data_IF_457748831140
#
_entry.id   IF_457748831140
#
_cell.length_a   1.000
_cell.length_b   1.000
_cell.length_c   1.000
_cell.angle_alpha   90.00
_cell.angle_beta   90.00
_cell.angle_gamma   90.00
#
_symmetry.space_group_name_H-M   'P 1'
#
loop_
_entity.id
_entity.type
_entity.pdbx_description
1 polymer ?
#
# COMPACT_ATOMS: atom_id res chain seq x y z
N UNK A 1 30.09 5.57 -2.43
CA UNK A 1 29.73 4.83 -1.82
C UNK A 1 29.44 3.45 -0.98
N UNK A 2 30.25 2.62 -0.37
CA UNK A 2 30.84 1.96 -0.66
C UNK A 2 29.64 0.42 -0.90
N UNK A 3 30.48 -0.80 -1.10
CA UNK A 3 29.05 -1.48 -1.52
C UNK A 3 28.96 -2.48 0.04
N UNK A 4 29.80 -2.46 1.45
CA UNK A 4 29.58 -2.44 2.41
C UNK A 4 28.59 -1.93 2.94
N UNK A 5 28.11 -0.49 2.44
CA UNK A 5 26.93 0.50 3.17
C UNK A 5 25.48 0.04 2.55
N UNK A 6 26.09 -0.24 1.08
CA UNK A 6 24.50 -0.83 0.36
C UNK A 6 24.12 -2.16 0.80
N UNK A 7 25.25 -2.51 1.39
CA UNK A 7 24.60 -4.11 1.84
C UNK A 7 23.72 -4.15 3.49
N UNK A 8 24.13 -3.18 4.08
CA UNK A 8 24.03 -3.47 5.50
C UNK A 8 22.52 -2.52 5.35
N UNK A 9 22.58 -1.25 4.49
CA UNK A 9 21.21 -0.71 4.19
C UNK A 9 19.82 -1.96 4.14
N UNK A 10 20.56 -2.40 2.75
CA UNK A 10 19.82 -3.31 2.14
C UNK A 10 19.22 -4.32 3.50
N UNK A 11 19.89 -5.16 4.06
CA UNK A 11 19.42 -5.93 5.29
C UNK A 11 18.56 -5.32 6.43
N UNK A 12 19.00 -4.17 6.91
CA UNK A 12 17.94 -3.00 7.60
C UNK A 12 16.54 -2.88 7.13
N UNK A 13 16.29 -2.33 5.52
CA UNK A 13 14.79 -2.65 4.85
C UNK A 13 14.28 -3.52 5.00
N UNK A 14 15.37 -4.74 4.65
CA UNK A 14 14.37 -5.95 4.33
C UNK A 14 13.99 -6.58 5.17
N UNK A 15 14.75 -5.95 6.61
CA UNK A 15 13.80 -6.26 8.33
C UNK A 15 12.38 -5.77 8.58
N UNK A 16 11.49 -6.86 8.34
CA UNK A 16 10.42 -6.07 9.14
C UNK A 16 9.99 -5.21 10.44
N UNK A 17 10.84 -5.40 11.57
CA UNK A 17 10.81 -4.98 12.49
C UNK A 17 11.64 -3.93 12.44
N UNK A 18 12.46 -3.39 11.72
CA UNK A 18 12.86 -2.37 11.34
C UNK A 18 12.21 -1.13 11.12
N UNK A 19 11.26 -1.84 9.72
CA UNK A 19 10.70 -0.70 9.22
C UNK A 19 9.16 -0.58 10.25
N UNK A 20 8.86 -1.45 11.02
CA UNK A 20 7.97 -1.40 12.38
C UNK A 20 8.23 -0.34 13.12
N UNK A 21 9.08 -0.03 13.69
CA UNK A 21 9.85 1.01 14.31
C UNK A 21 10.50 1.85 14.19
N UNK A 22 9.93 1.97 12.75
CA UNK A 22 10.42 3.92 12.45
C UNK A 22 8.80 4.69 12.38
N UNK A 23 7.67 4.26 12.58
CA UNK A 23 6.32 4.83 12.28
C UNK A 23 5.70 5.14 13.97
N UNK A 24 5.24 6.23 13.73
CA UNK A 24 4.46 6.78 14.76
C UNK A 24 3.21 5.56 14.86
N UNK A 25 2.21 5.38 16.15
CA UNK A 25 1.40 4.32 16.27
C UNK A 25 0.17 4.11 15.45
N UNK A 26 0.15 5.09 14.38
CA UNK A 26 -1.18 5.20 13.11
C UNK A 26 -0.36 4.72 12.48
N UNK A 27 0.31 4.81 11.33
CA UNK A 27 1.49 4.34 10.96
C UNK A 27 2.08 3.24 10.76
N UNK A 28 2.26 2.52 11.91
CA UNK A 28 2.85 1.20 12.08
C UNK A 28 2.42 0.45 10.94
N UNK A 29 0.89 0.28 11.19
CA UNK A 29 0.28 -1.15 10.36
C UNK A 29 0.19 -0.56 8.55
N UNK A 30 0.18 0.56 7.95
CA UNK A 30 0.52 1.14 6.70
C UNK A 30 1.88 0.77 6.18
N UNK A 31 2.78 0.69 6.86
CA UNK A 31 3.73 0.48 6.82
C UNK A 31 4.42 -1.02 6.66
N UNK A 32 3.62 -1.78 7.55
CA UNK A 32 3.65 -3.14 7.66
C UNK A 32 3.38 -3.88 6.10
N UNK A 33 2.09 -3.07 5.80
CA UNK A 33 1.73 -3.68 4.58
C UNK A 33 2.37 -3.54 3.82
N UNK A 34 2.68 -2.02 3.13
CA UNK A 34 3.67 -1.58 2.16
C UNK A 34 4.77 -2.28 2.25
N UNK A 35 5.39 -2.85 3.36
CA UNK A 35 6.49 -3.32 3.44
C UNK A 35 6.62 -4.62 2.94
N UNK A 36 5.32 -5.16 3.26
CA UNK A 36 4.99 -6.53 3.07
C UNK A 36 4.28 -7.01 1.46
N UNK A 37 3.88 -5.69 0.67
CA UNK A 37 3.97 -5.50 -0.57
C UNK A 37 5.26 -5.56 -1.38
N UNK A 38 6.27 -4.42 -1.01
CA UNK A 38 7.32 -4.64 -1.36
C UNK A 38 8.49 -5.37 -1.38
N UNK A 39 8.57 -6.05 -0.15
CA UNK A 39 9.58 -7.34 0.07
C UNK A 39 9.26 -8.55 -0.25
N UNK A 40 8.09 -8.76 -0.14
CA UNK A 40 7.18 -10.25 -0.35
C UNK A 40 6.21 -10.38 -1.85
N UNK A 41 7.41 -10.33 -2.99
CA UNK A 41 5.87 -9.76 -4.11
C UNK A 41 5.11 -10.67 -4.42
N UNK A 42 5.16 -12.17 -4.49
CA UNK A 42 4.47 -13.20 -4.69
C UNK A 42 3.63 -13.32 -3.85
N UNK A 43 3.90 -13.66 -2.52
CA UNK A 43 2.82 -13.16 -0.94
C UNK A 43 1.84 -12.37 -1.47
N UNK A 44 2.33 -10.98 -1.63
CA UNK A 44 1.47 -9.91 -1.81
C UNK A 44 0.59 -9.87 -3.18
N UNK A 45 0.78 -10.16 -3.79
CA UNK A 45 0.90 -10.73 -5.36
C UNK A 45 -0.83 -11.16 -5.09
N UNK A 46 -0.96 -12.48 -4.56
CA UNK A 46 -1.52 -13.53 -3.92
C UNK A 46 -2.77 -13.25 -3.05
N UNK A 47 -2.07 -12.06 -2.11
CA UNK A 47 -3.28 -11.53 -1.45
C UNK A 47 -3.97 -10.49 -1.84
N UNK A 48 -3.47 -9.82 -2.09
CA UNK A 48 -3.65 -8.21 -2.84
C UNK A 48 -4.22 -7.93 -4.17
N UNK A 49 -3.68 -8.70 -5.15
CA UNK A 49 -4.06 -8.84 -6.91
C UNK A 49 -5.59 -9.08 -7.35
N UNK A 50 -6.43 -9.96 -6.38
CA UNK A 50 -7.49 -10.37 -6.44
C UNK A 50 -8.42 -9.34 -6.60
N UNK A 51 -7.93 -8.48 -5.70
CA UNK A 51 -8.99 -7.24 -5.17
C UNK A 51 -8.96 -6.31 -6.30
N UNK A 52 -7.75 -6.07 -7.44
CA UNK A 52 -7.84 -4.68 -7.98
C UNK A 52 -8.48 -5.22 -9.08
N UNK A 53 -8.77 -4.47 -9.98
CA UNK A 53 -9.41 -4.36 -11.16
C UNK A 53 -8.33 -4.68 -12.43
N UNK A 54 -9.05 -4.70 -13.55
CA UNK A 54 -8.17 -4.30 -14.78
C UNK A 54 -7.97 -2.97 -15.10
N UNK A 55 -6.47 -2.64 -15.72
CA UNK A 55 -6.40 -1.43 -15.74
C UNK A 55 -5.38 -1.55 -16.77
N UNK A 56 -4.49 -0.34 -16.33
CA UNK A 56 -3.58 -0.26 -17.43
C UNK A 56 -2.14 0.35 -17.30
N UNK A 57 -2.14 0.51 -15.58
CA UNK A 57 -0.59 0.67 -15.39
C UNK A 57 0.50 0.15 -15.73
N UNK A 58 1.71 0.99 -15.60
CA UNK A 58 3.15 -0.20 -16.32
C UNK A 58 4.09 0.12 -15.32
N UNK A 59 3.92 -0.13 -13.90
CA UNK A 59 5.25 -0.27 -13.24
C UNK A 59 4.47 -0.56 -11.50
N UNK A 60 4.60 -1.96 -10.81
CA UNK A 60 4.39 -2.28 -9.44
C UNK A 60 4.91 -1.35 -8.58
N UNK A 61 4.53 -0.49 -7.30
CA UNK A 61 4.71 0.25 -6.24
C UNK A 61 3.81 0.47 -5.50
N UNK A 62 4.37 0.58 -4.40
CA UNK A 62 2.84 1.18 -3.48
C UNK A 62 2.99 2.25 -2.97
N UNK A 63 2.26 3.17 -3.12
CA UNK A 63 1.73 4.90 -2.26
C UNK A 63 1.54 4.80 -1.11
N UNK A 64 1.87 5.60 0.01
CA UNK A 64 1.03 5.72 1.44
C UNK A 64 1.17 6.83 1.36
N UNK A 65 0.05 7.03 1.76
CA UNK A 65 -0.76 8.75 2.62
C UNK A 65 -0.92 9.70 1.51
N UNK A 66 -1.33 8.97 0.04
CA UNK A 66 -1.75 10.01 -0.76
C UNK A 66 -2.89 10.43 -0.89
N UNK A 67 -3.00 11.61 -0.14
CA UNK A 67 -4.38 12.31 -0.65
C UNK A 67 -5.28 11.60 0.91
N UNK A 68 -4.90 11.72 2.02
CA UNK A 68 -5.56 10.79 3.42
C UNK A 68 -5.58 9.37 2.62
N UNK A 69 -5.21 8.79 1.83
CA UNK A 69 -5.33 7.55 1.54
C UNK A 69 -4.47 6.48 2.09
N UNK A 70 -4.51 5.55 2.88
CA UNK A 70 -3.93 5.18 3.66
C UNK A 70 -1.98 4.26 2.95
N UNK A 71 -3.10 3.51 1.95
CA UNK A 71 -2.27 2.83 0.57
C UNK A 71 -3.09 2.51 -0.59
N UNK A 72 -1.80 3.12 -1.54
CA UNK A 72 -2.35 2.40 -3.30
C UNK A 72 -1.58 1.68 -3.48
N UNK A 73 -2.21 0.51 -3.93
CA UNK A 73 -1.39 -0.23 -5.18
C UNK A 73 -1.37 -0.40 -6.36
N UNK A 74 -0.23 -0.63 -6.92
CA UNK A 74 0.14 -0.50 -8.53
C UNK A 74 1.00 -1.66 -9.04
N UNK A 75 0.25 -2.33 -9.84
CA UNK A 75 0.47 -3.19 -10.51
C UNK A 75 0.79 -3.05 -12.10
N UNK A 76 1.90 -3.48 -12.76
CA UNK A 76 1.39 -3.88 -14.03
C UNK A 76 -0.09 -4.41 -14.52
N UNK A 77 -0.86 -3.48 -15.78
CA UNK A 77 -1.96 -4.36 -16.26
C UNK A 77 -3.21 -4.07 -15.16
N UNK A 78 -3.25 -3.67 -14.43
CA UNK A 78 -4.46 -3.21 -12.94
C UNK A 78 -4.77 -2.08 -12.63
N UNK A 79 -5.91 -1.79 -12.37
CA UNK A 79 -6.25 -0.73 -11.92
C UNK A 79 -5.58 -0.55 -10.52
N UNK A 80 -5.34 0.81 -10.08
CA UNK A 80 -4.68 0.86 -8.48
C UNK A 80 -5.75 0.59 -7.59
N UNK A 81 -5.57 -0.20 -6.32
CA UNK A 81 -5.86 -0.61 -5.56
C UNK A 81 -5.83 0.39 -4.07
N UNK A 82 -6.78 1.01 -3.56
CA UNK A 82 -7.45 1.60 -2.22
C UNK A 82 -7.28 0.83 -1.52
N UNK A 83 -6.35 0.63 -0.57
CA UNK A 83 -6.40 -0.17 1.34
C UNK A 83 -6.39 1.08 2.34
N UNK A 84 -7.52 1.30 2.80
CA UNK A 84 -7.73 1.74 4.15
C UNK A 84 -8.01 0.97 5.02
N UNK A 85 -6.75 0.98 5.86
CA UNK A 85 -6.47 0.36 6.85
C UNK A 85 -6.85 0.71 8.36
N UNK A 86 -8.01 0.40 9.22
CA UNK A 86 -8.75 0.17 10.10
C UNK A 86 -8.48 -0.54 11.23
N UNK A 87 -7.66 -0.18 12.30
CA UNK A 87 -7.12 -1.22 13.45
C UNK A 87 -8.17 -0.60 14.50
N UNK A 88 -8.38 0.84 14.71
CA UNK A 88 -9.04 1.41 16.14
C UNK A 88 -10.22 1.80 16.20
N UNK A 89 -11.12 2.06 14.66
CA UNK A 89 -12.45 2.48 14.26
C UNK A 89 -13.22 1.43 13.06
N UNK A 90 -14.09 1.84 13.12
CA UNK A 90 -14.99 1.14 12.05
C UNK A 90 -14.87 2.03 11.18
N UNK A 91 -15.03 1.03 9.59
CA UNK A 91 -14.92 1.74 8.32
C UNK A 91 -16.52 2.85 8.42
N UNK A 92 -16.21 3.61 7.70
CA UNK A 92 -17.22 4.67 7.07
C UNK A 92 -17.64 4.90 5.66
N UNK A 93 -18.66 4.59 5.82
CA UNK A 93 -19.15 4.99 4.07
C UNK A 93 -18.57 6.38 3.25
N UNK A 94 -19.06 7.15 4.08
CA UNK A 94 -18.66 8.85 3.49
C UNK A 94 -16.96 8.67 3.16
N UNK A 95 -15.70 8.11 3.90
CA UNK A 95 -14.44 7.98 3.81
C UNK A 95 -14.06 7.59 2.14
N UNK A 96 -15.05 6.51 1.99
CA UNK A 96 -14.80 5.95 0.42
C UNK A 96 -15.18 6.71 -0.70
N UNK A 97 -16.50 7.87 -0.19
CA UNK A 97 -17.21 8.73 -1.63
C UNK A 97 -16.32 9.64 -1.49
N UNK A 98 -15.62 9.77 -0.33
CA UNK A 98 -14.34 10.95 -0.61
C UNK A 98 -13.12 10.56 -1.20
N UNK A 99 -12.79 8.77 -1.15
CA UNK A 99 -11.91 8.51 -1.78
C UNK A 99 -12.38 8.16 -3.43
N UNK A 100 -13.63 7.76 -3.46
CA UNK A 100 -14.28 7.81 -4.93
C UNK A 100 -13.91 9.54 -5.70
N UNK A 101 -14.15 10.45 -4.81
CA UNK A 101 -14.48 11.71 -5.88
C UNK A 101 -13.02 12.10 -5.58
N UNK A 102 -12.05 12.07 -4.66
CA UNK A 102 -10.68 12.17 -4.98
C UNK A 102 -9.78 11.40 -6.34
N UNK A 103 -10.23 10.17 -6.40
CA UNK A 103 -9.68 9.76 -7.65
C UNK A 103 -10.36 9.86 -9.31
N UNK A 104 -11.63 10.37 -8.86
CA UNK A 104 -12.53 10.69 -10.05
C UNK A 104 -11.61 11.15 -11.40
N UNK A 105 -10.23 11.84 -11.18
CA UNK A 105 -9.41 12.49 -12.37
C UNK A 105 -8.44 10.82 -12.65
N UNK A 106 -8.29 9.79 -11.93
CA UNK A 106 -7.57 8.67 -12.40
C UNK A 106 -7.96 8.06 -13.95
N UNK A 107 -7.19 7.51 -14.42
CA UNK A 107 -7.14 6.89 -15.34
C UNK A 107 -7.91 5.66 -15.68
N UNK A 108 -8.17 4.88 -14.18
CA UNK A 108 -9.04 3.62 -13.98
C UNK A 108 -9.51 4.31 -12.44
N UNK A 109 -10.99 4.08 -12.50
CA UNK A 109 -11.46 4.16 -11.27
C UNK A 109 -10.97 3.16 -10.56
N UNK A 110 -10.29 3.28 -9.33
CA UNK A 110 -9.62 2.13 -8.42
C UNK A 110 -10.47 1.14 -7.53
N UNK A 111 -10.86 0.23 -7.02
CA UNK A 111 -11.70 -0.63 -6.24
C UNK A 111 -11.03 -0.18 -4.86
N UNK A 112 -12.23 0.22 -4.05
CA UNK A 112 -11.54 0.81 -2.56
C UNK A 112 -11.96 -0.24 -1.59
N UNK A 113 -11.13 -0.49 -0.49
CA UNK A 113 -11.28 -1.93 0.19
C UNK A 113 -10.38 -1.07 1.86
N UNK A 114 -11.33 -2.06 2.70
CA UNK A 114 -10.86 -1.59 4.23
C UNK A 114 -9.93 -3.19 4.30
N UNK A 115 -9.08 -2.56 4.60
CA UNK A 115 -8.06 -4.21 5.43
C UNK A 115 -8.16 -3.87 6.76
N UNK A 116 -8.39 -5.71 7.13
CA UNK A 116 -7.98 -5.61 8.34
C UNK A 116 -8.80 -5.45 9.74
N UNK A 117 -9.81 -6.53 9.62
CA UNK A 117 -9.96 -6.58 11.37
C UNK A 117 -9.54 -7.54 12.60
#
# INVERSE_FOLDING_TARGET
MSEHFKDVARRIEANPLGRLMYGQRELFHSNLIGWFFDQLPASADATFRPFAGDGSDSHRFVERERGHMDLVFHWPDRAPLVIENKVFSLPQRDQLEEYQAATAGWSHAPPLSYCCR
#
